data_IF_600455958746
#
_entry.id   IF_600455958746
#
_cell.length_a   1.000
_cell.length_b   1.000
_cell.length_c   1.000
_cell.angle_alpha   90.00
_cell.angle_beta   90.00
_cell.angle_gamma   90.00
#
_symmetry.space_group_name_H-M   'P 1'
#
loop_
_entity.id
_entity.type
_entity.pdbx_description
1 polymer ?
#
# COMPACT_ATOMS: atom_id res chain seq x y z
N UNK A 1 11.97 13.06 -22.88
CA UNK A 1 12.53 13.22 -21.76
C UNK A 1 11.73 11.63 -20.91
N UNK A 2 12.88 10.91 -20.62
CA UNK A 2 12.26 9.46 -19.70
C UNK A 2 12.21 9.72 -18.13
N UNK A 3 10.67 9.39 -17.87
CA UNK A 3 10.42 9.63 -16.76
C UNK A 3 11.16 8.32 -15.94
N UNK A 4 12.39 8.43 -14.88
CA UNK A 4 12.69 7.54 -13.93
C UNK A 4 11.68 6.91 -13.35
N UNK A 5 11.53 5.59 -13.17
CA UNK A 5 10.53 4.39 -13.08
C UNK A 5 11.03 4.16 -11.69
N UNK A 6 11.79 4.45 -10.80
CA UNK A 6 11.87 4.67 -9.46
C UNK A 6 12.47 5.46 -8.86
N UNK A 7 11.91 6.46 -8.07
CA UNK A 7 12.55 7.03 -7.26
C UNK A 7 12.09 6.68 -6.11
N UNK A 8 12.91 6.02 -5.45
CA UNK A 8 13.11 5.42 -3.86
C UNK A 8 13.21 6.84 -3.05
N UNK A 9 12.69 7.74 -2.88
CA UNK A 9 12.79 8.98 -2.15
C UNK A 9 13.16 8.59 -0.45
N UNK A 10 14.66 8.50 -0.15
CA UNK A 10 14.85 7.40 0.94
C UNK A 10 14.04 7.95 2.57
N UNK A 11 13.45 6.99 2.80
CA UNK A 11 12.61 7.17 3.86
C UNK A 11 13.89 6.95 4.96
N UNK A 12 14.17 8.59 5.27
CA UNK A 12 15.25 8.21 6.90
C UNK A 12 14.66 7.54 7.62
N UNK A 13 16.08 6.84 8.20
CA UNK A 13 15.98 5.91 9.02
C UNK A 13 15.46 6.23 10.53
N UNK A 14 14.29 5.76 11.51
CA UNK A 14 14.40 5.44 12.92
C UNK A 14 14.38 4.49 12.86
N UNK A 15 15.21 4.92 13.90
CA UNK A 15 16.15 3.78 14.84
C UNK A 15 15.14 3.11 16.13
N UNK A 16 15.25 1.52 16.00
CA UNK A 16 14.22 1.16 17.56
C UNK A 16 13.50 0.44 17.02
N UNK A 17 13.14 -0.93 16.65
CA UNK A 17 12.24 -1.50 17.11
C UNK A 17 10.31 -2.24 15.85
N UNK A 18 11.10 -3.24 15.08
CA UNK A 18 9.85 -3.36 14.32
C UNK A 18 8.62 -3.30 13.66
N UNK A 19 8.68 -2.08 13.54
CA UNK A 19 7.43 -1.40 12.91
C UNK A 19 7.77 -1.61 11.64
N UNK A 20 7.07 -2.66 11.18
CA UNK A 20 6.26 -3.02 9.69
C UNK A 20 6.10 -1.58 9.17
N UNK A 21 6.39 -1.47 7.85
CA UNK A 21 6.17 -0.08 7.10
C UNK A 21 4.56 -0.43 6.64
N UNK A 22 3.48 0.89 6.68
CA UNK A 22 2.45 0.41 6.65
C UNK A 22 2.27 1.16 4.68
N UNK A 23 1.68 0.55 3.93
CA UNK A 23 1.66 0.97 2.56
C UNK A 23 0.28 2.26 2.58
N UNK A 24 0.49 2.83 2.20
CA UNK A 24 -0.70 3.93 2.07
C UNK A 24 -1.07 3.56 0.75
N UNK A 25 -2.42 4.61 0.38
CA UNK A 25 -2.93 4.54 -1.00
C UNK A 25 -1.87 4.80 -2.18
N UNK A 26 -0.97 6.19 -1.55
CA UNK A 26 -0.22 6.44 -2.77
C UNK A 26 0.54 5.29 -3.26
N UNK A 27 1.07 4.69 -1.90
CA UNK A 27 2.33 3.48 -2.46
C UNK A 27 1.38 2.54 -3.06
N UNK A 28 0.21 1.86 -3.12
CA UNK A 28 -0.74 1.17 -3.35
C UNK A 28 -0.94 1.30 -4.66
N UNK A 29 -1.41 3.14 -4.97
CA UNK A 29 -1.29 3.05 -6.77
C UNK A 29 0.06 3.25 -7.11
N UNK A 30 1.16 3.00 -6.97
CA UNK A 30 2.50 2.93 -7.46
C UNK A 30 2.70 1.44 -7.62
N UNK A 31 2.09 0.27 -6.71
CA UNK A 31 2.85 -0.83 -6.66
C UNK A 31 1.50 -1.29 -8.00
N UNK A 32 0.54 -1.33 -7.97
CA UNK A 32 -1.00 -2.40 -8.50
C UNK A 32 -0.77 -0.82 -9.70
N UNK A 33 -0.08 0.34 -10.43
CA UNK A 33 -0.23 0.68 -11.31
C UNK A 33 -1.79 1.58 -11.50
N UNK A 34 -2.49 1.46 -10.52
CA UNK A 34 -3.81 1.89 -10.72
C UNK A 34 -4.46 3.26 -9.56
N UNK A 35 -5.59 3.94 -10.55
CA UNK A 35 -5.74 5.23 -9.67
C UNK A 35 -6.52 4.91 -8.06
N UNK A 36 -6.26 5.84 -7.26
CA UNK A 36 -7.43 5.93 -6.17
C UNK A 36 -8.69 5.18 -6.08
N UNK A 37 -9.69 5.51 -6.77
CA UNK A 37 -10.75 5.14 -7.39
C UNK A 37 -10.89 4.06 -7.84
N UNK A 38 -9.98 3.33 -8.32
CA UNK A 38 -9.40 1.78 -8.85
C UNK A 38 -9.60 0.60 -7.27
N UNK A 39 -8.60 1.61 -6.71
CA UNK A 39 -8.58 1.27 -5.38
C UNK A 39 -9.81 1.39 -4.66
N UNK A 40 -10.46 2.04 -4.21
CA UNK A 40 -11.67 1.93 -3.32
C UNK A 40 -12.67 1.41 -4.03
N UNK A 41 -12.97 1.26 -5.26
CA UNK A 41 -14.03 -0.31 -5.84
C UNK A 41 -13.42 -1.13 -5.53
N UNK A 42 -12.02 -1.82 -5.65
CA UNK A 42 -11.40 -3.08 -5.28
C UNK A 42 -11.60 -3.65 -4.04
N UNK A 43 -11.47 -2.48 -3.19
CA UNK A 43 -12.04 -2.76 -1.79
C UNK A 43 -13.51 -3.05 -1.19
N UNK A 44 -14.45 -2.49 -2.11
CA UNK A 44 -15.74 -2.07 -1.94
C UNK A 44 -15.85 -4.00 -2.75
N UNK A 45 -15.56 -4.35 -3.97
CA UNK A 45 -15.54 -5.26 -4.47
C UNK A 45 -14.57 -6.54 -3.73
N UNK A 46 -14.22 -6.67 -2.45
CA UNK A 46 -12.97 -7.77 -2.07
C UNK A 46 -11.94 -7.97 -2.54
N UNK A 47 -11.41 -6.96 -3.89
CA UNK A 47 -10.45 -7.68 -4.75
C UNK A 47 -9.49 -7.62 -3.93
N UNK A 48 -9.02 -6.46 -2.69
CA UNK A 48 -7.93 -6.62 -2.67
C UNK A 48 -8.28 -7.32 -0.79
N UNK A 49 -6.84 -7.54 0.14
CA UNK A 49 -6.75 -7.70 1.39
C UNK A 49 -7.61 -6.56 2.34
N UNK A 50 -8.58 -6.71 3.31
CA UNK A 50 -8.92 -6.26 3.74
C UNK A 50 -7.44 -5.05 4.69
N UNK A 51 -8.05 -3.70 4.47
CA UNK A 51 -6.86 -2.52 4.99
C UNK A 51 -6.97 -2.34 6.76
N UNK A 52 -5.88 -2.39 7.02
CA UNK A 52 -6.03 -1.87 8.42
C UNK A 52 -6.47 -0.73 8.69
N UNK A 53 -7.61 -0.35 9.53
CA UNK A 53 -8.10 0.63 9.84
C UNK A 53 -7.42 0.92 11.65
N UNK A 54 -7.71 2.20 11.52
CA UNK A 54 -7.32 3.27 13.04
C UNK A 54 -8.96 2.85 13.53
N UNK A 55 -8.61 2.84 15.04
CA UNK A 55 -10.15 2.74 16.19
C UNK A 55 -11.15 3.80 15.53
N UNK A 56 -11.37 4.98 14.87
CA UNK A 56 -12.14 5.71 14.44
C UNK A 56 -12.65 5.37 12.84
N UNK A 57 -12.08 4.07 12.46
CA UNK A 57 -12.62 3.17 11.01
C UNK A 57 -12.13 4.39 9.77
N UNK A 58 -10.81 4.64 10.24
CA UNK A 58 -10.50 5.75 8.99
C UNK A 58 -9.12 4.34 8.38
N UNK A 59 -9.12 4.00 7.34
CA UNK A 59 -8.30 3.10 6.48
C UNK A 59 -6.79 3.64 6.75
N UNK A 60 -5.86 3.20 7.74
CA UNK A 60 -4.55 3.23 7.80
C UNK A 60 -3.56 3.11 6.79
N UNK A 61 -3.60 2.01 5.98
CA UNK A 61 -3.44 1.21 4.88
C UNK A 61 -3.32 0.00 5.09
N UNK A 62 -2.18 -0.97 4.11
CA UNK A 62 -1.92 -2.22 4.27
C UNK A 62 -0.63 -2.51 4.58
N UNK A 63 -0.46 -3.77 5.09
CA UNK A 63 1.26 -4.58 5.24
C UNK A 63 1.54 -5.04 4.10
N UNK A 64 2.71 -4.80 3.71
CA UNK A 64 3.89 -5.69 2.84
C UNK A 64 3.45 -6.39 2.64
N UNK A 65 3.33 -7.58 3.35
CA UNK A 65 3.19 -8.96 3.27
C UNK A 65 1.53 -9.35 3.06
N UNK A 66 0.55 -8.47 3.44
CA UNK A 66 -0.87 -8.39 2.78
C UNK A 66 -0.33 -8.15 1.13
N UNK A 67 0.27 -7.16 1.14
CA UNK A 67 0.15 -7.32 -0.81
C UNK A 67 1.03 -7.87 -1.69
N UNK A 68 2.35 -8.47 -1.13
CA UNK A 68 3.19 -9.15 -1.30
C UNK A 68 1.86 -11.11 -1.64
N UNK A 69 1.60 -11.54 -0.71
CA UNK A 69 0.43 -12.48 -0.85
C UNK A 69 -0.18 -12.57 -1.83
N UNK A 70 -1.35 -11.11 -1.93
CA UNK A 70 -1.81 -11.04 -2.84
C UNK A 70 -1.14 -10.79 -4.41
N UNK A 71 -0.24 -10.74 -5.06
CA UNK A 71 0.51 -10.48 -6.08
C UNK A 71 0.86 -11.88 -6.00
N UNK A 72 1.56 -13.06 -4.90
CA UNK A 72 1.88 -14.39 -5.29
C UNK A 72 0.71 -15.12 -5.46
N UNK A 73 -0.39 -15.00 -5.37
CA UNK A 73 -1.91 -15.58 -5.44
C UNK A 73 -2.49 -15.89 -6.79
N UNK A 74 -1.60 -14.31 -7.65
CA UNK A 74 -2.26 -14.09 -8.99
C UNK A 74 -1.15 -14.79 -9.87
#
# INVERSE_FOLDING_TARGET
MAKSPFCYRTLAAADSGTLQPILKHKDLQRVLGCSRTTIYRWIALAKLPSPLRHNNGRIMGWTKQQIEALLTQR
#
